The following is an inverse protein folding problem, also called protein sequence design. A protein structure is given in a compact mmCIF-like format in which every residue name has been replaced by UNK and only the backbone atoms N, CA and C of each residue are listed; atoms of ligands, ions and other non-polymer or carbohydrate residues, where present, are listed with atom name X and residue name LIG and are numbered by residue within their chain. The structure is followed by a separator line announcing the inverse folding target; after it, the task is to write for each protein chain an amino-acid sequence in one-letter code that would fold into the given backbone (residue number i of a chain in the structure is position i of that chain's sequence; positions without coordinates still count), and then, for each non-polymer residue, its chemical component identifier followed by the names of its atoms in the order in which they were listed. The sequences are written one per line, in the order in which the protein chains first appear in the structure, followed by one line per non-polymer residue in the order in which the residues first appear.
data_IF_614460944683
#
_entry.id   IF_614460944683
#
_cell.length_a   1.000
_cell.length_b   1.000
_cell.length_c   1.000
_cell.angle_alpha   90.00
_cell.angle_beta   90.00
_cell.angle_gamma   90.00
#
_symmetry.space_group_name_H-M   'P 1'
#
loop_
_entity.id
_entity.type
_entity.pdbx_description
1 polymer ?
#
# COMPACT_ATOMS: atom_id res chain seq x y z
N UNK A 1 2.61 6.63 18.73
CA UNK A 1 2.44 5.90 17.32
C UNK A 1 1.23 6.49 16.74
N UNK A 2 0.69 7.26 16.07
CA UNK A 2 -1.23 6.85 15.72
C UNK A 2 -0.73 6.35 14.54
N UNK A 3 -1.91 5.64 14.16
CA UNK A 3 -2.64 4.83 13.54
C UNK A 3 -3.97 5.37 12.99
N UNK A 4 -3.86 5.96 12.05
CA UNK A 4 -5.25 6.38 11.08
C UNK A 4 -6.15 5.39 10.07
N UNK A 5 -7.25 4.79 10.45
CA UNK A 5 -7.56 4.08 9.39
C UNK A 5 -7.72 5.12 8.12
N UNK A 6 -7.92 5.11 6.87
CA UNK A 6 -8.02 5.64 5.79
C UNK A 6 -9.13 5.29 4.68
N UNK A 7 -9.95 5.40 4.09
CA UNK A 7 -10.21 4.72 2.98
C UNK A 7 -9.76 5.77 1.99
N UNK A 8 -8.67 4.97 1.18
CA UNK A 8 -8.10 5.72 0.01
C UNK A 8 -8.42 5.29 -1.37
N UNK A 9 -8.89 6.64 -2.35
CA UNK A 9 -9.44 6.15 -3.58
C UNK A 9 -8.09 6.82 -4.49
N UNK A 10 -7.60 6.18 -5.18
CA UNK A 10 -6.87 6.38 -6.35
C UNK A 10 -7.39 6.45 -7.88
N UNK A 11 -6.70 7.40 -8.59
CA UNK A 11 -7.17 7.61 -10.44
C UNK A 11 -5.95 7.23 -11.03
N UNK A 12 -5.53 6.54 -11.13
CA UNK A 12 -4.61 5.83 -11.90
C UNK A 12 -4.80 6.21 -13.48
N UNK A 13 -4.63 7.38 -13.71
CA UNK A 13 -5.21 7.79 -15.36
C UNK A 13 -4.03 7.92 -16.23
N UNK A 14 -2.45 6.67 -16.03
CA UNK A 14 -1.34 6.62 -16.94
C UNK A 14 -1.52 5.07 -17.00
N UNK A 15 -2.04 3.72 -16.84
CA UNK A 15 -1.69 2.65 -16.58
C UNK A 15 -3.02 1.70 -17.81
N UNK A 16 -2.25 1.36 -19.52
CA UNK A 16 -3.09 1.11 -20.45
C UNK A 16 -3.75 -0.18 -19.93
N UNK A 17 -3.28 -1.07 -18.63
CA UNK A 17 -4.03 -2.14 -18.25
C UNK A 17 -5.71 -1.81 -16.88
N UNK A 18 -5.16 -0.35 -16.76
CA UNK A 18 -6.04 0.24 -15.56
C UNK A 18 -7.32 0.72 -16.25
N UNK A 19 -7.28 0.64 -17.97
CA UNK A 19 -8.21 1.12 -18.87
C UNK A 19 -9.54 2.54 -17.75
N UNK A 20 -8.66 3.34 -17.91
CA UNK A 20 -9.39 4.87 -16.95
C UNK A 20 -10.98 3.96 -16.15
N UNK A 21 -10.07 2.93 -15.30
CA UNK A 21 -10.65 2.59 -13.89
C UNK A 21 -10.78 3.37 -12.75
N UNK A 22 -11.20 3.66 -11.71
CA UNK A 22 -10.75 4.52 -10.47
C UNK A 22 -11.12 2.91 -9.63
N UNK A 23 -9.60 2.81 -8.68
CA UNK A 23 -9.29 1.57 -7.59
C UNK A 23 -9.70 2.54 -6.35
N UNK A 24 -10.54 1.11 -4.97
CA UNK A 24 -10.30 2.00 -4.11
C UNK A 24 -9.30 0.94 -3.03
N UNK A 25 -8.83 1.57 -2.51
CA UNK A 25 -7.65 0.37 -1.47
C UNK A 25 -8.57 1.05 0.00
N UNK A 26 -7.99 -0.22 0.80
CA UNK A 26 -7.94 0.32 2.33
C UNK A 26 -6.78 0.35 2.84
N UNK A 27 -6.65 1.04 3.63
CA UNK A 27 -5.36 1.68 3.89
C UNK A 27 -5.26 1.66 5.89
N UNK A 28 -3.73 2.43 5.83
CA UNK A 28 -3.76 2.69 7.34
C UNK A 28 -2.85 4.13 7.17
N UNK A 29 -3.10 5.05 7.64
CA UNK A 29 -1.70 6.23 7.78
C UNK A 29 -0.60 5.84 8.83
N UNK A 30 0.24 5.49 8.92
CA UNK A 30 1.34 5.47 10.02
C UNK A 30 1.60 6.75 10.31
N UNK A 31 1.25 7.57 11.49
CA UNK A 31 2.05 8.72 11.59
C UNK A 31 3.24 8.67 13.37
N UNK A 32 3.97 9.59 13.03
CA UNK A 32 4.98 9.64 14.64
C UNK A 32 4.48 11.01 14.64
N UNK A 33 4.11 11.11 15.96
CA UNK A 33 4.19 12.47 16.45
C UNK A 33 5.47 12.71 17.09
N UNK A 34 5.66 14.14 17.30
CA UNK A 34 6.34 15.02 17.86
C UNK A 34 6.19 16.08 18.24
N UNK A 35 6.07 16.78 19.39
CA UNK A 35 6.09 18.22 19.80
C UNK A 35 4.59 18.51 19.57
N UNK A 36 3.67 17.55 19.30
CA UNK A 36 2.20 17.81 18.88
C UNK A 36 1.93 17.93 17.38
N UNK A 37 2.87 17.69 16.37
CA UNK A 37 2.93 17.57 15.11
C UNK A 37 3.51 16.55 14.68
N UNK A 38 3.03 16.20 13.17
CA UNK A 38 3.29 14.75 12.05
C UNK A 38 4.81 14.95 12.36
N UNK A 39 5.88 14.38 12.70
CA UNK A 39 7.19 14.25 12.33
C UNK A 39 7.68 13.43 11.06
N UNK A 40 6.61 11.89 11.17
CA UNK A 40 6.89 10.92 9.95
C UNK A 40 5.23 10.83 9.80
N UNK A 41 5.02 10.35 8.38
CA UNK A 41 4.14 9.76 7.81
C UNK A 41 4.63 8.93 6.68
N UNK A 42 3.70 7.78 6.99
CA UNK A 42 3.46 6.66 5.99
C UNK A 42 2.46 5.89 5.69
N UNK A 43 2.01 5.56 4.65
CA UNK A 43 0.94 5.28 4.00
C UNK A 43 0.77 3.45 3.73
N UNK A 44 0.27 2.91 4.16
CA UNK A 44 0.41 1.31 3.90
C UNK A 44 -1.47 0.71 3.54
N UNK A 45 -1.58 0.64 2.08
CA UNK A 45 -2.94 0.12 1.38
C UNK A 45 -2.77 -1.20 1.06
N UNK A 46 -4.02 -1.99 1.39
CA UNK A 46 -3.85 -3.32 0.70
C UNK A 46 -4.20 -2.96 -1.05
N UNK A 47 -3.36 -2.98 -1.53
CA UNK A 47 -3.27 -2.83 -2.87
C UNK A 47 -3.80 -4.22 -3.85
N UNK A 48 -4.17 -5.11 -3.27
CA UNK A 48 -4.40 -6.22 -3.99
C UNK A 48 -6.09 -5.81 -4.57
N UNK A 49 -6.85 -5.56 -3.76
CA UNK A 49 -8.40 -5.01 -4.03
C UNK A 49 -8.25 -4.38 -5.28
N UNK A 50 -7.46 -3.03 -5.08
CA UNK A 50 -7.39 -2.08 -5.95
C UNK A 50 -6.88 -2.82 -7.27
N UNK A 51 -5.68 -3.61 -7.22
CA UNK A 51 -5.02 -4.20 -8.37
C UNK A 51 -6.33 -4.87 -9.27
N UNK A 52 -7.14 -5.64 -8.37
CA UNK A 52 -8.40 -6.41 -9.00
C UNK A 52 -9.22 -5.36 -9.59
N UNK A 53 -9.45 -4.43 -8.59
CA UNK A 53 -10.71 -3.54 -9.51
C UNK A 53 -9.77 -2.55 -11.30
N UNK A 54 -8.74 -2.54 -11.06
CA UNK A 54 -8.23 -2.16 -12.32
C UNK A 54 -7.75 -3.11 -13.18
N UNK A 55 -8.59 -4.67 -13.14
CA UNK A 55 -8.17 -5.82 -13.49
C UNK A 55 -6.95 -6.02 -14.10
N UNK A 56 -6.01 -6.25 -13.23
CA UNK A 56 -5.29 -6.84 -13.70
C UNK A 56 -5.09 -8.33 -13.62
N UNK A 57 -4.39 -8.92 -14.33
CA UNK A 57 -4.53 -10.86 -14.41
C UNK A 57 -4.22 -11.18 -13.07
N UNK A 58 -5.32 -12.36 -12.65
CA UNK A 58 -4.56 -13.42 -11.71
C UNK A 58 -3.31 -13.72 -11.98
N UNK A 59 -2.54 -13.78 -12.23
CA UNK A 59 -1.06 -14.38 -12.45
C UNK A 59 -0.57 -13.18 -12.01
N UNK A 60 -0.45 -12.09 -12.46
CA UNK A 60 -0.16 -10.73 -11.84
C UNK A 60 -0.27 -10.24 -10.82
N UNK A 61 -1.64 -10.66 -10.09
CA UNK A 61 -1.74 -10.20 -8.72
C UNK A 61 -1.15 -11.16 -8.02
N UNK A 62 -1.04 -12.43 -7.96
CA UNK A 62 -0.14 -13.54 -7.31
C UNK A 62 1.38 -13.05 -7.15
N UNK A 63 1.92 -12.96 -8.18
CA UNK A 63 3.32 -12.50 -8.32
C UNK A 63 3.69 -10.94 -7.34
N UNK A 64 2.81 -10.17 -7.59
CA UNK A 64 2.96 -8.98 -6.64
C UNK A 64 2.94 -9.20 -5.38
N UNK A 65 1.65 -10.90 -5.06
CA UNK A 65 1.45 -10.62 -3.53
C UNK A 65 2.91 -11.47 -2.98
N UNK A 66 3.48 -12.73 -4.25
CA UNK A 66 4.48 -13.46 -3.65
C UNK A 66 5.74 -12.00 -3.35
N UNK A 67 5.81 -11.08 -4.07
CA UNK A 67 6.86 -10.09 -3.83
C UNK A 67 6.63 -9.17 -2.75
N UNK A 68 5.29 -8.39 -2.22
CA UNK A 68 5.29 -7.97 -0.77
C UNK A 68 5.39 -8.75 0.01
N UNK A 69 5.19 -10.42 0.06
CA UNK A 69 5.50 -11.69 0.91
C UNK A 69 6.88 -11.50 1.28
N UNK A 70 7.87 -11.48 0.27
CA UNK A 70 9.04 -11.54 0.18
C UNK A 70 9.53 -10.43 0.87
N UNK A 71 9.28 -8.85 0.61
CA UNK A 71 9.62 -8.18 1.46
C UNK A 71 9.26 -7.53 2.54
N UNK A 72 8.03 -8.11 3.19
CA UNK A 72 7.72 -8.60 4.48
C UNK A 72 8.58 -9.70 5.11
N UNK A 73 8.83 -10.05 4.78
CA UNK A 73 9.71 -11.24 5.99
C UNK A 73 10.92 -10.99 5.47
N UNK A 74 11.30 -9.91 4.36
CA UNK A 74 12.98 -9.78 4.57
C UNK A 74 12.98 -8.19 5.69
N UNK A 75 11.71 -7.61 5.98
CA UNK A 75 11.95 -6.79 6.86
C UNK A 75 11.19 -7.28 8.52
N UNK A 76 11.28 -7.90 8.50
CA UNK A 76 10.65 -8.78 10.08
C UNK A 76 12.22 -9.70 10.09
N UNK A 77 12.75 -10.37 9.57
CA UNK A 77 14.45 -10.88 9.54
C UNK A 77 15.15 -10.38 9.19
N UNK A 78 15.40 -8.74 8.87
CA UNK A 78 16.12 -8.05 8.76
C UNK A 78 16.32 -6.39 9.52
N UNK A 79 16.62 -5.99 10.45
CA UNK A 79 17.33 -4.98 11.01
C UNK A 79 16.23 -4.00 11.26
N UNK A 80 15.71 -3.29 12.60
CA UNK A 80 14.82 -2.31 12.54
C UNK A 80 15.09 -1.08 12.33
N UNK A 81 16.76 -0.67 11.64
CA UNK A 81 17.34 0.39 11.06
C UNK A 81 16.63 1.24 10.29
N UNK A 82 15.97 1.03 8.82
CA UNK A 82 15.46 1.69 7.66
C UNK A 82 13.88 1.44 7.65
N UNK A 83 13.36 2.02 9.04
CA UNK A 83 12.24 2.56 9.25
C UNK A 83 12.12 3.87 9.40
#
# INVERSE_FOLDING_TARGET
MALVTQDMSSVTHRNWEAKDRRATFEGVAICRLESGRIREYREVANAVTGLHLLGFSPERLARFVDRETKTLLERVQGNPSKA
#
